data_IF_227757696521
#
_entry.id   IF_227757696521
#
_cell.length_a   1.000
_cell.length_b   1.000
_cell.length_c   1.000
_cell.angle_alpha   90.00
_cell.angle_beta   90.00
_cell.angle_gamma   90.00
#
_symmetry.space_group_name_H-M   'P 1'
#
loop_
_entity.id
_entity.type
_entity.pdbx_description
1 polymer ?
#
# COMPACT_ATOMS: atom_id res chain seq x y z
N UNK A 1 1.46 -5.69 -9.35
CA UNK A 1 0.05 -5.74 -8.04
C UNK A 1 0.70 -5.96 -6.95
N UNK A 2 0.32 -5.21 -5.88
CA UNK A 2 0.85 -5.27 -4.34
C UNK A 2 0.00 -6.18 -3.28
N UNK A 3 0.43 -6.29 -2.00
CA UNK A 3 0.08 -7.39 -1.17
C UNK A 3 -1.40 -6.93 -0.65
N UNK A 4 -2.12 -5.51 -0.92
CA UNK A 4 -3.34 -5.24 -0.72
C UNK A 4 -4.42 -6.16 -1.51
N UNK A 5 -3.78 -6.05 -2.64
CA UNK A 5 -4.87 -6.36 -3.77
C UNK A 5 -4.90 -8.16 -3.87
N UNK A 6 -3.62 -8.93 -3.48
CA UNK A 6 -3.72 -10.10 -3.21
C UNK A 6 -4.17 -10.79 -2.32
N UNK A 7 -4.26 -10.21 -0.83
CA UNK A 7 -4.65 -10.23 0.35
C UNK A 7 -6.09 -10.41 0.28
N UNK A 8 -6.74 -9.50 -0.24
CA UNK A 8 -8.37 -8.96 -0.02
C UNK A 8 -8.78 -10.18 -1.62
N UNK A 9 -8.19 -10.43 -3.00
CA UNK A 9 -8.43 -11.14 -3.59
C UNK A 9 -8.73 -12.59 -2.09
N UNK A 10 -7.64 -12.98 -2.18
CA UNK A 10 -7.76 -14.55 -1.03
C UNK A 10 -9.09 -14.49 0.32
N UNK A 11 -9.17 -13.14 1.15
CA UNK A 11 -9.62 -13.39 2.20
C UNK A 11 -10.96 -12.16 2.29
N UNK A 12 -11.23 -12.15 1.31
CA UNK A 12 -12.62 -11.46 0.88
C UNK A 12 -13.79 -12.40 1.08
N UNK A 13 -14.50 -12.29 2.77
CA UNK A 13 -15.17 -13.56 2.72
C UNK A 13 -16.47 -14.00 1.64
N UNK A 14 -16.48 -15.71 2.03
CA UNK A 14 -17.40 -15.90 0.66
C UNK A 14 -18.37 -15.13 0.27
N UNK A 15 -19.03 -14.44 0.43
CA UNK A 15 -19.86 -13.96 -0.55
C UNK A 15 -19.53 -12.46 -1.11
N UNK A 16 -18.34 -11.76 -0.60
CA UNK A 16 -17.81 -10.49 -1.09
C UNK A 16 -16.71 -10.61 -2.03
N UNK A 17 -16.95 -9.66 -3.28
CA UNK A 17 -16.41 -9.63 -4.20
C UNK A 17 -15.10 -8.85 -4.65
N UNK A 18 -13.92 -8.93 -4.85
CA UNK A 18 -12.93 -7.55 -5.09
C UNK A 18 -13.78 -7.30 -6.94
N UNK A 19 -13.95 -6.37 -6.94
CA UNK A 19 -14.83 -5.73 -8.60
C UNK A 19 -14.14 -4.93 -9.00
N UNK A 20 -13.24 -3.86 -8.11
CA UNK A 20 -12.04 -3.16 -9.04
C UNK A 20 -11.02 -2.76 -7.58
N UNK A 21 -9.92 -2.44 -8.38
CA UNK A 21 -8.63 -2.51 -7.60
C UNK A 21 -8.15 -1.28 -8.36
N UNK A 22 -7.52 0.07 -7.86
CA UNK A 22 -6.87 0.85 -8.49
C UNK A 22 -5.92 1.13 -7.25
N UNK A 23 -4.93 1.64 -7.78
CA UNK A 23 -3.31 2.20 -6.95
C UNK A 23 -3.11 3.31 -7.42
N UNK A 24 -3.02 4.22 -6.77
CA UNK A 24 -1.79 5.43 -6.84
C UNK A 24 -0.11 5.17 -6.67
N UNK A 25 0.30 6.13 -7.56
CA UNK A 25 2.31 5.73 -6.93
C UNK A 25 2.34 6.86 -7.08
N UNK A 26 3.14 7.76 -6.50
CA UNK A 26 3.87 9.09 -6.76
C UNK A 26 4.61 9.25 -8.26
N UNK A 27 4.98 8.17 -8.70
CA UNK A 27 6.25 8.24 -10.26
C UNK A 27 5.10 7.68 -11.04
N UNK A 28 4.52 6.71 -11.05
CA UNK A 28 3.82 6.01 -11.95
C UNK A 28 2.34 6.32 -12.87
N UNK A 29 1.44 6.56 -11.25
CA UNK A 29 0.29 6.96 -11.28
C UNK A 29 -0.55 7.69 -10.43
N UNK A 30 0.25 9.02 -10.46
CA UNK A 30 -0.67 9.84 -10.06
C UNK A 30 -1.67 11.12 -10.40
N UNK A 31 -1.82 11.01 -11.49
CA UNK A 31 -2.93 11.34 -12.31
C UNK A 31 -4.55 10.75 -11.76
N UNK A 32 -5.48 11.83 -11.40
CA UNK A 32 -6.90 10.79 -11.16
C UNK A 32 -8.05 11.60 -11.57
N UNK A 33 -7.06 12.11 -12.87
CA UNK A 33 -8.49 12.82 -13.92
C UNK A 33 -9.55 11.28 -14.35
N UNK A 34 -8.91 10.09 -14.70
CA UNK A 34 -9.48 9.11 -14.82
C UNK A 34 -10.20 7.69 -14.03
N UNK A 35 -10.02 8.64 -12.77
CA UNK A 35 -10.49 7.70 -11.78
C UNK A 35 -11.68 7.01 -11.68
N UNK A 36 -13.08 7.92 -12.11
CA UNK A 36 -14.31 6.89 -12.97
C UNK A 36 -14.25 6.71 -13.48
N UNK A 37 -13.63 6.85 -14.82
CA UNK A 37 -13.95 6.17 -16.08
C UNK A 37 -12.72 4.85 -15.90
N UNK A 38 -12.10 4.92 -15.02
CA UNK A 38 -11.06 3.41 -14.20
C UNK A 38 -12.14 2.77 -13.69
N UNK A 39 -12.77 3.74 -12.77
CA UNK A 39 -13.66 2.22 -11.90
C UNK A 39 -14.86 1.93 -12.84
N UNK A 40 -15.63 2.41 -13.35
CA UNK A 40 -16.36 2.30 -14.68
C UNK A 40 -15.67 0.99 -15.58
N UNK A 41 -14.99 0.65 -16.06
CA UNK A 41 -14.18 0.29 -16.80
C UNK A 41 -13.43 -1.06 -16.33
N UNK A 42 -13.22 -1.21 -14.58
CA UNK A 42 -13.04 -2.41 -14.06
C UNK A 42 -14.33 -2.94 -13.77
N UNK A 43 -15.30 -2.27 -13.25
CA UNK A 43 -16.04 -3.32 -12.79
C UNK A 43 -17.27 -3.61 -13.78
N UNK A 44 -16.75 -3.29 -15.21
CA UNK A 44 -17.43 -3.22 -16.17
C UNK A 44 -17.17 -4.72 -16.50
N UNK A 45 -15.68 -4.50 -16.77
CA UNK A 45 -14.75 -5.88 -17.10
C UNK A 45 -14.74 -7.16 -16.02
N UNK A 46 -15.10 -6.70 -15.05
CA UNK A 46 -15.70 -8.05 -13.48
C UNK A 46 -17.10 -8.81 -13.95
N UNK A 47 -17.97 -7.74 -14.31
CA UNK A 47 -19.13 -8.38 -14.33
C UNK A 47 -19.82 -7.81 -16.22
N UNK A 48 -20.44 -8.89 -17.12
CA UNK A 48 -20.87 -8.36 -18.08
C UNK A 48 -21.79 -7.76 -18.16
N UNK A 49 -22.88 -8.00 -16.93
CA UNK A 49 -24.05 -7.06 -16.65
C UNK A 49 -23.90 -5.85 -17.08
N UNK A 50 -23.19 -5.02 -15.67
CA UNK A 50 -22.59 -4.02 -15.50
C UNK A 50 -21.55 -3.65 -16.86
N UNK A 51 -21.15 -4.31 -17.18
CA UNK A 51 -20.30 -3.84 -18.73
C UNK A 51 -21.28 -3.28 -19.93
N UNK A 52 -22.46 -4.36 -20.25
CA UNK A 52 -23.50 -4.16 -21.22
C UNK A 52 -24.37 -2.54 -20.89
N UNK A 53 -24.71 -2.52 -19.38
CA UNK A 53 -25.37 -1.19 -19.00
C UNK A 53 -24.52 0.50 -19.06
N UNK A 54 -22.92 0.18 -18.55
CA UNK A 54 -22.10 1.08 -18.84
C UNK A 54 -21.72 1.55 -20.01
N UNK A 55 -21.63 0.64 -21.13
CA UNK A 55 -21.62 0.70 -23.08
C UNK A 55 -22.48 1.11 -23.73
N UNK A 56 -24.07 0.72 -22.69
CA UNK A 56 -25.17 1.83 -22.89
C UNK A 56 -25.15 3.19 -23.09
N UNK A 57 -24.25 3.74 -21.97
CA UNK A 57 -24.36 4.76 -21.54
C UNK A 57 -23.50 5.94 -22.38
N UNK A 58 -22.27 4.66 -22.74
CA UNK A 58 -21.25 5.53 -23.30
C UNK A 58 -21.67 5.64 -24.92
N UNK A 59 -22.30 4.60 -25.35
CA UNK A 59 -23.29 4.43 -27.02
C UNK A 59 -24.23 6.02 -27.08
N UNK A 60 -24.45 6.09 -26.50
CA UNK A 60 -25.53 7.20 -26.07
C UNK A 60 -25.15 8.51 -25.70
N UNK A 61 -24.62 8.85 -24.92
CA UNK A 61 -23.65 9.65 -24.23
C UNK A 61 -21.87 9.87 -24.66
N UNK A 62 -21.59 9.66 -26.05
CA UNK A 62 -20.03 9.37 -25.73
C UNK A 62 -19.28 10.48 -24.71
N UNK A 63 -19.62 11.82 -25.05
CA UNK A 63 -18.77 13.00 -24.56
C UNK A 63 -19.23 12.55 -22.56
N UNK A 64 -19.82 11.58 -21.84
CA UNK A 64 -19.48 11.43 -20.84
C UNK A 64 -18.69 10.91 -19.97
N UNK A 65 -17.44 10.33 -20.74
CA UNK A 65 -15.67 9.74 -20.66
C UNK A 65 -15.21 10.77 -20.08
N UNK A 66 -15.09 12.04 -21.02
CA UNK A 66 -14.37 13.44 -20.91
C UNK A 66 -14.94 14.89 -20.38
N UNK A 67 -16.33 14.10 -19.14
CA UNK A 67 -17.28 15.04 -18.94
C UNK A 67 -15.54 15.76 -17.64
N UNK A 68 -16.24 17.26 -17.56
CA UNK A 68 -15.22 17.48 -16.45
C UNK A 68 -16.24 17.76 -15.23
N UNK A 69 -17.74 17.94 -15.00
CA UNK A 69 -18.18 17.35 -14.13
C UNK A 69 -18.34 16.15 -13.38
N UNK A 70 -17.30 15.99 -12.43
CA UNK A 70 -17.07 14.47 -11.92
C UNK A 70 -18.20 14.10 -11.25
N UNK A 71 -19.37 14.60 -10.73
CA UNK A 71 -20.10 13.99 -10.09
C UNK A 71 -21.59 13.70 -10.56
N UNK A 72 -21.58 14.67 -11.98
CA UNK A 72 -22.04 14.15 -13.14
C UNK A 72 -21.73 12.70 -13.64
N UNK A 73 -20.55 12.62 -14.23
CA UNK A 73 -20.03 11.48 -14.44
C UNK A 73 -19.69 10.60 -13.57
N UNK A 74 -19.85 10.06 -12.90
CA UNK A 74 -19.83 9.58 -11.36
C UNK A 74 -21.19 8.96 -11.60
N UNK A 75 -22.63 9.39 -11.41
CA UNK A 75 -23.54 9.14 -12.23
C UNK A 75 -24.23 8.53 -12.87
N UNK A 76 -23.53 9.31 -14.29
CA UNK A 76 -23.83 8.51 -15.09
C UNK A 76 -23.45 7.16 -15.85
N UNK A 77 -21.72 7.32 -15.04
CA UNK A 77 -21.50 5.81 -15.77
C UNK A 77 -21.02 4.51 -14.43
N UNK A 78 -21.45 5.08 -13.11
CA UNK A 78 -21.61 4.36 -12.26
C UNK A 78 -22.43 4.23 -11.49
N UNK A 79 -23.35 5.65 -11.10
CA UNK A 79 -25.06 4.94 -10.33
C UNK A 79 -25.50 4.44 -10.89
N UNK A 80 -26.07 5.26 -12.09
CA UNK A 80 -27.35 5.17 -12.96
C UNK A 80 -27.40 3.58 -13.72
N UNK A 81 -26.24 3.03 -14.21
CA UNK A 81 -25.85 1.59 -14.15
C UNK A 81 -26.22 0.26 -13.42
N UNK A 82 -25.12 1.13 -12.10
CA UNK A 82 -25.75 0.05 -11.52
C UNK A 82 -27.18 0.07 -10.59
N UNK A 83 -27.93 1.13 -10.30
CA UNK A 83 -29.48 1.03 -9.85
C UNK A 83 -30.51 0.64 -10.88
N UNK A 84 -29.61 0.07 -11.91
CA UNK A 84 -30.42 -0.21 -13.21
C UNK A 84 -30.54 -2.13 -12.95
N UNK A 85 -29.74 -2.48 -12.53
CA UNK A 85 -29.10 -4.22 -12.48
C UNK A 85 -30.06 -4.18 -10.83
N UNK A 86 -31.07 -4.39 -10.58
CA UNK A 86 -31.78 -5.14 -9.16
C UNK A 86 -31.42 -6.33 -9.23
N UNK A 87 -31.35 -7.44 -9.69
CA UNK A 87 -30.33 -8.57 -9.82
C UNK A 87 -29.12 -8.88 -8.92
N UNK A 88 -27.84 -8.09 -9.00
CA UNK A 88 -26.91 -7.46 -8.79
C UNK A 88 -26.81 -7.65 -7.31
N UNK A 89 -27.94 -7.66 -6.48
CA UNK A 89 -28.04 -7.70 -4.99
C UNK A 89 -27.84 -8.38 -4.36
N UNK A 90 -28.42 -10.07 -4.80
CA UNK A 90 -28.38 -10.78 -4.72
C UNK A 90 -27.26 -11.96 -4.46
N UNK A 91 -25.66 -11.15 -5.38
CA UNK A 91 -24.55 -11.53 -5.79
C UNK A 91 -23.53 -11.41 -4.18
N UNK A 92 -24.38 -10.96 -3.08
CA UNK A 92 -23.62 -10.35 -1.99
C UNK A 92 -22.65 -8.93 -2.35
N UNK A 93 -21.84 -8.22 -1.39
CA UNK A 93 -21.23 -6.83 -1.99
C UNK A 93 -19.96 -7.19 -2.69
N UNK A 94 -19.89 -5.97 -3.97
CA UNK A 94 -18.51 -5.72 -5.06
C UNK A 94 -18.07 -4.59 -4.05
N UNK A 95 -16.47 -4.84 -3.99
CA UNK A 95 -15.57 -3.94 -2.83
C UNK A 95 -14.88 -2.97 -4.27
N UNK A 96 -14.87 -1.91 -4.60
CA UNK A 96 -14.04 -0.67 -5.29
C UNK A 96 -12.63 -0.51 -4.11
N UNK A 97 -11.67 -0.71 -4.08
CA UNK A 97 -10.32 -0.47 -3.50
C UNK A 97 -9.58 0.80 -4.60
N UNK A 98 -9.66 1.83 -3.46
CA UNK A 98 -8.28 3.03 -4.03
C UNK A 98 -7.35 3.29 -3.01
N UNK A 99 -6.55 2.88 -3.56
CA UNK A 99 -4.92 2.78 -2.91
C UNK A 99 -4.21 3.73 -2.63
N UNK A 100 -3.59 4.06 -2.11
CA UNK A 100 -2.48 5.39 -2.17
C UNK A 100 -3.08 6.65 -2.56
N UNK A 101 -4.65 6.88 -1.99
CA UNK A 101 -5.09 8.43 -2.48
C UNK A 101 -4.07 9.84 -2.26
N UNK A 102 -3.48 9.45 -1.21
CA UNK A 102 -2.69 10.87 -1.07
C UNK A 102 -1.48 10.77 -2.23
N UNK A 103 -1.21 9.80 -3.14
CA UNK A 103 -0.41 9.45 -3.98
C UNK A 103 -0.73 10.26 -5.09
N UNK A 104 -1.61 10.47 -5.33
CA UNK A 104 -2.22 11.43 -6.54
C UNK A 104 -2.90 12.84 -6.51
N UNK A 105 -3.11 13.18 -8.11
CA UNK A 105 -3.34 14.84 -7.70
C UNK A 105 -4.98 15.29 -7.85
N UNK A 106 -5.54 14.32 -7.08
CA UNK A 106 -7.06 14.39 -6.49
C UNK A 106 -7.53 15.69 -6.40
N UNK A 107 -8.84 16.55 -6.91
CA UNK A 107 -8.77 17.53 -6.72
C UNK A 107 -10.30 17.41 -5.86
N UNK A 108 -10.17 18.52 -5.12
CA UNK A 108 -11.51 18.78 -3.77
C UNK A 108 -12.80 17.78 -4.91
N UNK A 109 -13.45 18.09 -5.91
CA UNK A 109 -13.98 16.96 -6.53
C UNK A 109 -14.25 15.74 -6.69
N UNK A 110 -13.51 15.06 -6.77
CA UNK A 110 -13.00 13.66 -6.93
C UNK A 110 -13.07 13.28 -5.34
N UNK A 111 -12.31 14.03 -4.61
CA UNK A 111 -12.86 13.82 -3.05
C UNK A 111 -14.59 13.86 -2.82
N UNK A 112 -14.83 15.00 -3.17
CA UNK A 112 -16.55 15.03 -2.69
C UNK A 112 -16.74 13.74 -3.52
N UNK A 113 -16.76 13.50 -4.59
CA UNK A 113 -17.73 12.23 -5.41
C UNK A 113 -17.34 10.89 -4.57
N UNK A 114 -15.79 10.66 -3.97
CA UNK A 114 -15.78 9.56 -2.93
C UNK A 114 -16.17 9.53 -2.07
N UNK A 115 -16.44 10.56 -1.39
CA UNK A 115 -17.42 11.17 -0.08
C UNK A 115 -18.67 10.58 0.00
N UNK A 116 -19.31 11.31 -1.08
CA UNK A 116 -20.76 10.73 -1.54
C UNK A 116 -20.54 8.89 -2.04
N UNK A 117 -19.64 8.44 -1.91
CA UNK A 117 -19.35 6.68 -2.40
C UNK A 117 -21.38 6.52 -3.20
N UNK A 118 -21.23 5.25 -3.83
CA UNK A 118 -22.21 4.84 -4.63
C UNK A 118 -23.80 5.19 -4.32
N UNK A 119 -24.06 6.03 -3.20
CA UNK A 119 -24.91 6.14 -2.45
C UNK A 119 -26.11 4.86 -1.72
N UNK A 120 -27.32 5.32 -1.37
CA UNK A 120 -28.06 4.23 -0.24
C UNK A 120 -28.47 3.18 -1.15
N UNK A 121 -29.03 3.59 -2.46
CA UNK A 121 -29.76 2.66 -3.45
C UNK A 121 -28.55 1.38 -4.08
N UNK A 122 -27.91 1.42 -3.53
CA UNK A 122 -26.78 0.55 -4.18
C UNK A 122 -25.96 -0.26 -2.78
N UNK A 123 -26.88 -0.52 -1.75
CA UNK A 123 -25.81 -1.33 -0.67
C UNK A 123 -25.22 -1.89 -0.60
N UNK A 124 -25.10 -3.27 -2.11
CA UNK A 124 -24.18 -4.21 -2.68
C UNK A 124 -22.74 -3.49 -2.15
N UNK A 125 -22.21 -2.48 -2.66
CA UNK A 125 -21.42 -1.29 -2.82
C UNK A 125 -20.51 -0.94 -2.25
N UNK A 126 -19.66 -1.13 -2.13
CA UNK A 126 -18.61 -0.77 -0.99
C UNK A 126 -17.17 -0.13 -1.25
N UNK A 127 -17.11 0.91 -0.60
CA UNK A 127 -15.87 1.84 -1.67
C UNK A 127 -15.05 1.84 0.16
N UNK A 128 -13.58 1.08 -0.36
CA UNK A 128 -12.64 1.13 0.78
C UNK A 128 -11.37 2.24 0.43
N UNK A 129 -11.16 3.18 1.06
CA UNK A 129 -10.04 4.41 0.16
C UNK A 129 -8.90 4.01 1.79
N UNK A 130 -8.00 3.64 0.84
CA UNK A 130 -6.42 4.28 1.83
C UNK A 130 -5.69 5.52 1.68
N UNK A 131 -5.56 6.22 2.36
CA UNK A 131 -4.43 7.26 2.19
C UNK A 131 -3.92 7.12 3.56
N UNK A 132 -2.72 8.40 3.29
CA UNK A 132 -1.96 9.19 4.21
C UNK A 132 -2.87 10.06 5.45
N UNK A 133 -3.23 10.29 6.45
CA UNK A 133 -4.08 11.75 6.97
C UNK A 133 -3.17 13.08 6.88
N UNK A 134 -3.38 13.17 5.35
CA UNK A 134 -3.23 14.62 4.53
C UNK A 134 -4.65 15.32 5.32
N UNK A 135 -4.59 16.54 5.59
CA UNK A 135 -5.66 17.44 5.99
C UNK A 135 -6.54 17.30 4.91
N UNK A 136 -6.69 17.45 3.94
CA UNK A 136 -7.20 18.28 2.90
C UNK A 136 -8.51 16.85 2.20
N UNK A 137 -7.52 15.57 2.03
CA UNK A 137 -8.40 14.02 2.30
C UNK A 137 -9.35 14.03 3.39
N UNK A 138 -8.47 14.15 4.95
CA UNK A 138 -9.28 13.68 6.35
C UNK A 138 -10.18 14.82 6.19
N UNK A 139 -10.56 16.05 6.02
CA UNK A 139 -11.55 16.74 6.06
C UNK A 139 -12.58 16.33 5.09
N UNK A 140 -12.41 16.32 3.70
CA UNK A 140 -13.33 15.69 3.20
C UNK A 140 -14.31 14.35 3.44
N UNK A 141 -13.84 13.10 4.10
CA UNK A 141 -14.19 11.96 4.73
C UNK A 141 -14.59 12.76 5.79
N UNK A 142 -14.75 13.27 6.47
CA UNK A 142 -15.01 13.70 8.04
C UNK A 142 -16.37 14.22 8.31
N UNK A 143 -16.84 13.20 9.03
CA UNK A 143 -18.41 13.54 9.90
C UNK A 143 -19.59 12.95 8.73
N UNK A 144 -18.95 12.29 8.08
CA UNK A 144 -20.06 11.26 7.21
C UNK A 144 -20.55 10.41 7.44
N UNK A 145 -21.76 10.29 7.93
CA UNK A 145 -22.92 8.68 8.62
C UNK A 145 -22.66 7.65 8.16
N UNK A 146 -22.53 7.66 6.56
CA UNK A 146 -21.61 6.55 6.01
C UNK A 146 -20.40 6.09 5.67
N UNK A 147 -19.28 6.24 6.92
CA UNK A 147 -17.95 6.63 6.43
C UNK A 147 -17.31 6.03 7.78
N UNK A 148 -16.54 4.79 7.59
CA UNK A 148 -15.99 4.16 8.77
C UNK A 148 -14.52 4.51 8.68
N UNK A 149 -13.98 5.37 9.14
CA UNK A 149 -12.46 5.93 9.56
C UNK A 149 -12.13 4.74 10.33
N UNK A 150 -11.11 4.01 9.47
CA UNK A 150 -10.31 3.14 10.43
C UNK A 150 -8.86 3.80 10.26
N UNK A 151 -8.57 4.14 11.34
CA UNK A 151 -7.11 4.62 11.84
C UNK A 151 -5.86 3.68 11.65
N UNK A 152 -4.60 3.67 11.35
CA UNK A 152 -3.75 2.62 11.74
C UNK A 152 -2.33 3.36 12.04
N UNK A 153 -2.80 2.94 14.05
CA UNK A 153 -1.95 3.83 14.58
C UNK A 153 -0.73 2.95 14.77
N UNK A 154 0.56 3.47 13.80
CA UNK A 154 1.65 2.93 14.08
C UNK A 154 2.90 2.84 15.29
N UNK A 155 1.85 3.60 15.89
CA UNK A 155 2.61 3.48 17.67
C UNK A 155 2.12 2.47 18.59
N UNK A 156 1.63 1.71 18.07
CA UNK A 156 0.15 0.87 19.04
C UNK A 156 1.24 -0.08 19.19
N UNK A 157 1.42 -0.54 20.76
CA UNK A 157 2.03 -2.09 21.12
C UNK A 157 1.58 -3.26 20.56
N UNK A 158 0.81 -3.27 19.71
CA UNK A 158 0.46 -4.71 18.83
C UNK A 158 1.56 -4.33 17.64
N UNK A 159 1.51 -2.90 16.81
CA UNK A 159 2.47 -2.82 15.68
C UNK A 159 3.65 -3.38 16.23
N UNK A 160 4.43 -2.92 17.56
CA UNK A 160 5.97 -3.28 17.63
C UNK A 160 5.59 -4.86 17.87
N UNK A 161 4.89 -5.79 18.42
CA UNK A 161 4.65 -6.78 18.67
C UNK A 161 4.83 -7.86 17.53
N UNK A 162 4.00 -7.49 16.40
CA UNK A 162 3.68 -7.88 15.11
C UNK A 162 5.20 -7.56 14.29
N UNK A 163 5.89 -6.59 14.43
CA UNK A 163 7.32 -6.07 14.12
C UNK A 163 8.38 -7.07 14.57
N UNK A 164 8.38 -7.09 15.78
CA UNK A 164 9.35 -7.92 16.77
C UNK A 164 9.15 -9.65 16.54
N UNK A 165 7.55 -9.77 16.11
CA UNK A 165 7.79 -11.41 15.54
C UNK A 165 7.68 -11.40 14.18
N UNK A 166 7.84 -10.09 12.98
CA UNK A 166 8.89 -10.05 11.67
C UNK A 166 9.93 -10.68 12.20
N UNK A 167 10.56 -9.69 12.42
CA UNK A 167 12.15 -10.17 12.82
C UNK A 167 12.56 -11.52 13.04
N UNK A 168 11.69 -11.66 14.14
CA UNK A 168 12.39 -13.29 14.43
C UNK A 168 11.79 -14.40 13.64
N UNK A 169 11.14 -14.54 12.96
CA UNK A 169 11.04 -15.19 11.46
C UNK A 169 11.52 -15.20 10.65
N UNK A 170 12.10 -13.68 9.87
CA UNK A 170 13.04 -13.64 8.86
C UNK A 170 14.60 -13.96 9.56
N UNK A 171 14.64 -14.00 11.01
CA UNK A 171 16.17 -14.21 11.18
C UNK A 171 16.67 -15.41 11.92
N UNK A 172 15.51 -16.20 12.14
CA UNK A 172 15.50 -17.45 12.32
C UNK A 172 15.50 -18.63 10.55
N UNK A 173 15.68 -17.85 9.19
CA UNK A 173 15.71 -18.40 8.10
C UNK A 173 16.84 -18.45 7.98
N UNK A 174 18.16 -17.45 8.45
CA UNK A 174 19.56 -17.42 8.59
C UNK A 174 20.33 -18.63 9.58
N UNK A 175 20.63 -19.62 8.88
CA UNK A 175 21.24 -20.93 8.66
C UNK A 175 23.01 -20.45 9.26
N UNK A 176 23.24 -19.90 10.17
CA UNK A 176 24.21 -19.64 10.46
C UNK A 176 24.77 -19.77 12.23
N UNK A 177 24.90 -20.60 12.99
CA UNK A 177 24.63 -20.98 14.38
C UNK A 177 25.39 -19.45 14.90
N UNK A 178 26.68 -19.03 14.56
CA UNK A 178 27.52 -17.95 14.85
C UNK A 178 26.22 -16.76 14.72
N UNK A 179 25.69 -16.55 13.77
CA UNK A 179 24.70 -15.11 13.82
C UNK A 179 23.94 -15.68 14.88
N UNK A 180 23.15 -16.87 14.96
CA UNK A 180 21.78 -17.00 15.39
C UNK A 180 22.68 -16.63 17.30
N UNK A 181 23.71 -17.03 17.72
CA UNK A 181 24.66 -16.80 19.00
C UNK A 181 24.61 -15.36 18.64
N UNK A 182 24.98 -14.44 18.12
CA UNK A 182 25.33 -13.07 18.41
C UNK A 182 23.85 -12.74 18.81
N UNK A 183 23.00 -12.74 17.82
CA UNK A 183 21.25 -12.11 17.80
C UNK A 183 20.92 -11.90 19.12
N UNK A 184 21.20 -13.39 19.49
CA UNK A 184 21.24 -13.33 21.00
C UNK A 184 21.57 -12.63 22.04
N UNK A 185 22.81 -12.50 21.82
CA UNK A 185 24.07 -11.77 22.74
C UNK A 185 23.53 -10.65 22.73
N UNK A 186 23.08 -9.59 21.41
CA UNK A 186 23.07 -8.62 21.43
C UNK A 186 21.39 -8.06 21.47
N UNK A 187 20.83 -9.22 21.92
CA UNK A 187 19.07 -8.61 21.98
C UNK A 187 18.59 -8.00 20.70
N UNK A 188 19.01 -8.72 19.35
CA UNK A 188 19.02 -7.63 18.59
C UNK A 188 17.92 -7.43 17.83
N UNK A 189 16.89 -8.59 18.27
CA UNK A 189 15.40 -8.37 17.84
C UNK A 189 14.68 -6.98 18.33
N UNK A 190 15.06 -7.16 19.69
CA UNK A 190 14.33 -6.51 20.49
C UNK A 190 14.81 -4.97 20.39
N UNK A 191 16.12 -4.50 19.96
CA UNK A 191 16.68 -3.22 19.76
C UNK A 191 16.27 -2.45 18.28
N UNK A 192 15.70 -3.82 17.16
CA UNK A 192 15.75 -3.57 16.17
C UNK A 192 14.24 -3.20 16.00
N UNK A 193 13.57 -3.95 16.97
CA UNK A 193 12.14 -3.19 16.87
C UNK A 193 11.73 -2.05 17.33
N UNK A 194 12.48 -1.62 18.54
CA UNK A 194 12.39 -0.32 19.05
C UNK A 194 12.76 0.93 17.96
N UNK A 195 13.52 -0.06 17.25
CA UNK A 195 14.39 1.45 16.20
C UNK A 195 13.28 1.28 14.98
N UNK A 196 12.78 0.15 14.93
CA UNK A 196 11.78 0.50 13.81
C UNK A 196 10.80 1.86 14.07
N UNK A 197 9.93 2.25 15.35
CA UNK A 197 9.54 2.87 15.65
C UNK A 197 8.33 2.96 15.34
N UNK A 198 7.36 1.93 14.66
CA UNK A 198 6.21 1.62 14.33
C UNK A 198 6.28 1.41 12.79
N UNK A 199 6.98 1.42 12.21
CA UNK A 199 7.19 1.20 10.51
C UNK A 199 8.14 -0.39 10.21
N UNK A 200 7.18 -1.17 9.61
CA UNK A 200 7.30 -2.74 8.85
C UNK A 200 7.87 -2.10 7.90
N UNK A 201 8.34 -1.14 6.62
CA UNK A 201 9.29 -1.00 5.99
C UNK A 201 10.51 -1.06 6.74
N UNK A 202 10.74 -0.56 7.56
CA UNK A 202 12.10 -0.51 8.36
C UNK A 202 12.60 -1.80 8.91
N UNK A 203 11.52 -2.77 9.46
CA UNK A 203 12.24 -4.16 9.96
C UNK A 203 12.04 -5.00 8.74
N UNK A 204 11.47 -4.71 7.72
CA UNK A 204 11.63 -5.53 6.52
C UNK A 204 12.95 -4.88 5.23
N UNK A 205 13.33 -4.05 5.55
CA UNK A 205 14.60 -3.27 5.02
C UNK A 205 15.65 -3.64 5.82
N UNK A 206 15.83 -3.96 6.88
CA UNK A 206 16.78 -4.46 8.16
C UNK A 206 16.34 -5.67 7.41
N UNK A 207 15.37 -6.79 7.58
CA UNK A 207 15.92 -8.28 7.37
C UNK A 207 16.49 -8.36 6.43
N UNK A 208 16.08 -8.05 5.22
CA UNK A 208 16.62 -7.79 4.02
C UNK A 208 18.40 -7.42 3.87
N UNK A 209 18.83 -6.35 4.44
CA UNK A 209 20.25 -6.18 4.57
C UNK A 209 20.78 -7.11 5.67
N UNK A 210 20.71 -7.18 6.28
CA UNK A 210 21.29 -8.64 7.08
C UNK A 210 21.22 -9.96 6.61
N UNK A 211 20.01 -10.18 6.18
CA UNK A 211 20.17 -11.12 5.09
C UNK A 211 21.28 -11.90 4.17
N UNK A 212 21.72 -10.51 3.53
CA UNK A 212 23.37 -10.25 2.58
C UNK A 212 24.30 -10.98 3.56
N UNK A 213 25.28 -11.41 3.00
CA UNK A 213 26.48 -12.19 3.74
C UNK A 213 27.71 -10.96 3.54
N UNK A 214 28.17 -10.98 4.40
CA UNK A 214 28.03 -11.42 5.97
C UNK A 214 27.22 -10.87 7.05
N UNK A 215 26.41 -11.86 7.76
CA UNK A 215 24.73 -10.98 8.46
C UNK A 215 25.31 -10.42 9.67
N UNK A 216 26.13 -11.30 10.13
CA UNK A 216 26.58 -10.41 11.40
C UNK A 216 27.33 -9.23 11.54
N UNK A 217 27.98 -8.88 10.21
CA UNK A 217 28.78 -7.70 10.42
C UNK A 217 27.65 -6.48 10.14
N UNK A 218 26.64 -7.43 9.34
CA UNK A 218 25.29 -5.49 9.04
C UNK A 218 24.92 -5.74 10.49
N UNK A 219 24.62 -6.59 11.03
CA UNK A 219 23.42 -6.38 12.07
C UNK A 219 24.33 -5.97 13.24
N UNK A 220 26.01 -5.71 13.61
CA UNK A 220 26.77 -4.92 14.33
C UNK A 220 26.36 -3.64 13.78
N UNK A 221 26.35 -3.25 12.18
CA UNK A 221 26.65 -1.68 11.73
C UNK A 221 25.06 -0.95 12.02
N UNK A 222 24.36 -2.05 12.15
CA UNK A 222 22.92 -1.40 12.50
C UNK A 222 22.69 -1.02 13.90
N UNK A 223 23.30 -1.83 14.76
CA UNK A 223 23.09 -1.61 16.34
C UNK A 223 24.14 -0.75 16.94
N UNK A 224 24.97 -0.59 15.93
CA UNK A 224 26.12 0.68 16.82
C UNK A 224 25.46 2.10 16.39
N UNK A 225 24.33 2.49 15.73
CA UNK A 225 23.62 3.16 15.56
C UNK A 225 23.01 3.57 16.82
N UNK A 226 22.46 5.01 16.77
CA UNK A 226 21.79 5.79 17.61
C UNK A 226 20.56 5.44 17.26
N UNK A 227 19.38 5.00 18.38
CA UNK A 227 18.10 4.51 18.89
C UNK A 227 17.01 6.43 18.13
N UNK A 228 16.52 5.80 17.04
CA UNK A 228 15.76 7.03 16.17
C UNK A 228 14.79 8.18 17.06
N UNK A 229 14.63 9.04 16.99
CA UNK A 229 13.28 9.66 17.52
C UNK A 229 12.23 9.64 16.76
N UNK A 230 12.13 9.49 15.76
CA UNK A 230 10.91 10.15 14.72
C UNK A 230 10.95 8.68 13.40
N UNK A 231 10.01 7.70 12.81
CA UNK A 231 10.19 7.45 12.16
C UNK A 231 11.16 8.03 10.73
N UNK A 232 11.35 9.25 10.56
CA UNK A 232 11.80 9.75 9.18
C UNK A 232 13.42 9.92 9.49
N UNK A 233 13.75 9.85 11.04
CA UNK A 233 15.47 9.67 11.17
C UNK A 233 15.64 7.95 11.17
N UNK A 234 14.84 7.29 11.62
CA UNK A 234 14.82 6.13 11.69
C UNK A 234 14.95 5.12 10.48
N UNK A 235 14.37 5.81 9.66
CA UNK A 235 14.67 5.34 7.83
C UNK A 235 16.13 6.20 7.61
N UNK A 236 15.99 7.42 7.64
CA UNK A 236 17.02 8.05 7.45
C UNK A 236 18.37 7.59 7.43
N UNK A 237 18.83 6.86 8.83
CA UNK A 237 19.71 6.12 9.86
C UNK A 237 19.96 4.90 8.74
N UNK A 238 18.92 4.69 8.73
CA UNK A 238 18.83 2.90 7.94
C UNK A 238 19.60 2.95 6.54
N UNK A 239 19.09 3.70 5.90
CA UNK A 239 19.60 3.82 4.41
C UNK A 239 20.91 4.47 4.21
N UNK A 240 21.34 5.09 5.51
CA UNK A 240 22.94 5.50 5.50
C UNK A 240 23.69 4.40 5.94
N UNK A 241 23.48 3.61 7.16
CA UNK A 241 23.94 2.69 7.44
C UNK A 241 23.93 1.67 6.24
N UNK A 242 22.76 1.79 5.87
CA UNK A 242 22.98 0.57 4.55
C UNK A 242 24.44 1.10 3.56
N UNK A 243 23.95 2.15 3.17
CA UNK A 243 24.84 2.37 2.21
C UNK A 243 26.46 2.86 2.62
N UNK A 244 26.62 3.25 4.26
CA UNK A 244 28.05 3.17 4.67
C UNK A 244 28.57 2.04 4.37
N UNK A 245 28.24 0.69 5.03
CA UNK A 245 28.22 -0.48 5.21
C UNK A 245 28.79 -0.73 4.02
N UNK A 246 27.80 -0.69 2.56
CA UNK A 246 28.24 -1.39 1.55
C UNK A 246 29.81 -0.95 0.52
N UNK A 247 29.82 0.57 1.44
CA UNK A 247 30.45 1.67 0.23
C UNK A 247 31.79 1.45 1.28
N UNK A 248 31.68 0.75 2.47
CA UNK A 248 33.26 0.94 3.10
C UNK A 248 34.33 0.21 2.86
N UNK A 249 35.76 0.25 2.48
CA UNK A 249 36.49 -0.16 2.26
C UNK A 249 37.67 -0.54 2.71
N UNK A 250 37.00 -1.92 3.49
CA UNK A 250 37.57 -3.08 4.32
C UNK A 250 37.73 -3.98 3.34
N UNK A 251 39.04 -4.35 3.34
CA UNK A 251 39.50 -5.54 2.41
C UNK A 251 39.15 -6.94 2.68
N UNK A 252 37.63 -7.22 2.22
CA UNK A 252 37.78 -8.65 1.74
C UNK A 252 35.85 -8.63 1.82
N UNK A 253 35.70 -7.46 2.93
CA UNK A 253 34.44 -7.45 3.15
C UNK A 253 33.46 -7.39 1.88
N UNK A 254 33.75 -6.65 0.86
CA UNK A 254 32.72 -6.24 -0.33
C UNK A 254 32.75 -6.41 -1.56
N UNK A 255 33.01 -7.80 -1.28
CA UNK A 255 33.61 -8.57 -2.66
C UNK A 255 32.24 -9.23 -2.96
N UNK A 256 31.38 -8.96 -2.55
CA UNK A 256 29.73 -9.20 -3.33
C UNK A 256 29.13 -8.43 -3.64
N UNK A 257 29.30 -7.51 -2.67
CA UNK A 257 28.72 -5.83 -2.97
C UNK A 257 29.42 -4.90 -4.51
N UNK A 258 30.65 -4.91 -4.52
CA UNK A 258 31.20 -4.64 -5.46
C UNK A 258 31.12 -5.47 -7.09
N UNK A 259 30.86 -6.81 -6.99
CA UNK A 259 30.33 -7.59 -7.98
C UNK A 259 28.51 -7.01 -8.00
N UNK A 260 28.03 -6.44 -7.36
CA UNK A 260 26.39 -6.22 -7.45
C UNK A 260 26.54 -4.87 -8.39
N UNK A 261 27.39 -4.46 -7.73
CA UNK A 261 27.58 -2.67 -8.22
C UNK A 261 28.11 -2.64 -9.49
N UNK A 262 29.24 -3.29 -10.09
CA UNK A 262 29.77 -3.25 -11.02
C UNK A 262 28.55 -3.97 -12.03
N UNK A 263 27.72 -4.78 -11.48
CA UNK A 263 26.33 -5.55 -13.20
C UNK A 263 25.40 -4.68 -13.18
N UNK A 264 25.22 -3.30 -12.47
CA UNK A 264 24.32 -2.42 -12.49
C UNK A 264 24.93 -0.97 -12.74
N UNK A 265 26.20 -0.80 -12.52
CA UNK A 265 27.04 0.71 -13.07
C UNK A 265 27.98 0.29 -14.29
N UNK A 266 27.93 -1.11 -14.71
CA UNK A 266 29.00 -1.39 -15.77
C UNK A 266 30.41 -1.72 -15.31
N UNK A 267 31.32 -2.05 -15.62
CA UNK A 267 32.82 -1.76 -15.69
C UNK A 267 33.22 -0.28 -15.86
N UNK A 268 33.40 0.55 -14.74
CA UNK A 268 34.49 1.62 -15.47
C UNK A 268 35.88 1.11 -14.52
#
# INVERSE_FOLDING_TARGET
>A
MGTLHDLLTADIGGRSQLAAFIRYDRIEYFNASNLITNIAYALGMFNDRIGMAISLVVQTLRSVVTMSDLSTQFRLLLRNPLESLSDLVDGGPLVVIIDGLDECDASNEVLAVLAEGFGPKLPFMRLIVSSRPVHHISTAFKEKNHIYTLHLDTSSKDVNRDIQRYLELEFATICDDAFQEKCKELDAVNELTAWASGLFIWAATVAKFVHAFPGISRLQALLDTKIPSDATEALTTLYRTALDTLVSETPGANADIKKYVRSVLGAV
#
